data_IF_309760497400
#
_entry.id   IF_309760497400
#
_cell.length_a   1.000
_cell.length_b   1.000
_cell.length_c   1.000
_cell.angle_alpha   90.00
_cell.angle_beta   90.00
_cell.angle_gamma   90.00
#
_symmetry.space_group_name_H-M   'P 1'
#
loop_
_entity.id
_entity.type
_entity.pdbx_description
1 polymer ?
#
# COMPACT_ATOMS: atom_id res chain seq x y z
N UNK A 1 4.81 0.74 11.66
CA UNK A 1 2.94 0.81 11.26
C UNK A 1 2.34 1.96 11.58
N UNK A 2 2.71 2.61 11.86
CA UNK A 2 2.20 4.20 11.64
C UNK A 2 3.07 5.25 11.20
N UNK A 3 4.24 4.50 10.37
CA UNK A 3 4.83 5.42 9.33
C UNK A 3 5.74 6.03 10.13
N UNK A 4 5.79 6.48 11.84
CA UNK A 4 6.47 7.25 12.28
C UNK A 4 8.13 6.60 12.43
N UNK A 5 8.71 8.51 11.59
CA UNK A 5 10.37 8.18 11.02
C UNK A 5 10.86 8.73 12.34
N UNK A 6 10.77 9.26 13.28
CA UNK A 6 11.36 9.86 14.67
C UNK A 6 11.99 9.07 15.40
N UNK A 7 11.67 7.55 15.33
CA UNK A 7 12.16 6.60 16.17
C UNK A 7 13.16 5.95 15.65
N UNK A 8 13.96 6.42 14.40
CA UNK A 8 14.69 5.28 13.31
C UNK A 8 16.14 6.19 13.48
N UNK A 9 17.27 5.61 13.58
CA UNK A 9 18.75 6.29 14.13
C UNK A 9 18.82 7.06 12.28
N UNK A 10 19.43 7.83 12.28
CA UNK A 10 19.56 8.72 10.39
C UNK A 10 20.29 8.11 9.89
N UNK A 11 21.50 7.10 10.44
CA UNK A 11 22.44 6.38 9.47
C UNK A 11 21.09 5.36 9.09
N UNK A 12 20.36 4.16 9.93
CA UNK A 12 19.36 3.22 9.30
C UNK A 12 18.71 3.99 8.47
N UNK A 13 18.03 5.44 8.48
CA UNK A 13 17.23 5.61 7.57
C UNK A 13 17.97 6.29 6.12
N UNK A 14 19.25 6.16 5.67
CA UNK A 14 19.93 6.22 4.93
C UNK A 14 20.20 4.59 4.13
N UNK A 15 20.61 3.99 5.40
CA UNK A 15 20.63 2.55 4.86
C UNK A 15 19.36 2.15 3.67
N UNK A 16 18.19 2.47 4.30
CA UNK A 16 16.87 2.17 3.66
C UNK A 16 16.90 2.39 2.32
N UNK A 17 17.38 4.18 2.46
CA UNK A 17 17.07 4.86 1.44
C UNK A 17 18.02 4.34 0.04
N UNK A 18 19.51 3.98 0.34
CA UNK A 18 20.68 3.59 -0.46
C UNK A 18 20.12 2.41 -1.01
N UNK A 19 19.65 1.36 -0.40
CA UNK A 19 19.29 0.24 -0.82
C UNK A 19 17.77 0.60 -1.30
N UNK A 20 17.30 1.19 -1.98
CA UNK A 20 16.07 1.69 -2.71
C UNK A 20 14.29 1.00 -1.83
N UNK A 21 15.06 0.66 -0.57
CA UNK A 21 13.49 0.24 0.45
C UNK A 21 13.17 1.45 0.95
N UNK A 22 13.47 2.31 1.14
CA UNK A 22 12.57 3.99 1.96
C UNK A 22 11.30 3.54 1.62
N UNK A 23 10.70 3.18 0.43
CA UNK A 23 9.16 2.86 -0.18
C UNK A 23 8.42 2.33 1.37
N UNK A 24 9.54 1.29 1.79
CA UNK A 24 8.84 0.30 2.77
C UNK A 24 8.79 0.94 4.57
N UNK A 25 9.53 1.90 4.29
CA UNK A 25 9.49 2.57 5.50
C UNK A 25 8.08 4.05 5.52
N UNK A 26 7.58 4.24 4.26
CA UNK A 26 6.56 5.19 4.30
C UNK A 26 5.47 4.29 4.41
N UNK A 27 4.28 4.63 5.04
CA UNK A 27 3.07 3.83 4.44
C UNK A 27 2.86 4.01 2.93
N UNK A 28 2.71 2.74 2.13
CA UNK A 28 2.71 2.54 1.14
C UNK A 28 1.11 2.34 1.16
N UNK A 29 0.68 2.85 -0.39
CA UNK A 29 -0.73 2.29 -0.82
C UNK A 29 -1.24 0.85 -0.77
N UNK A 30 0.38 -0.25 -0.53
CA UNK A 30 -0.10 -1.67 -0.49
C UNK A 30 -0.25 -1.90 1.16
N UNK A 31 0.21 -1.00 2.27
CA UNK A 31 -0.45 -1.20 3.46
C UNK A 31 -2.00 -1.32 3.78
N UNK A 32 -2.46 0.24 3.22
CA UNK A 32 -3.77 0.51 2.40
C UNK A 32 -4.42 -0.38 1.85
N UNK A 33 -4.30 -1.26 0.87
CA UNK A 33 -5.08 -1.88 -0.05
C UNK A 33 -5.21 -3.12 0.95
N UNK A 34 -3.76 -3.96 1.42
CA UNK A 34 -3.97 -4.90 2.34
C UNK A 34 -5.20 -5.08 3.71
N UNK A 35 -5.24 -3.58 4.15
CA UNK A 35 -6.17 -3.53 5.26
C UNK A 35 -7.33 -3.44 4.95
N UNK A 36 -7.88 -2.62 4.04
CA UNK A 36 -9.13 -1.88 3.67
C UNK A 36 -9.53 -3.50 2.86
N UNK A 37 -8.91 -3.85 1.93
CA UNK A 37 -9.48 -5.13 1.17
C UNK A 37 -9.57 -6.82 2.23
N UNK A 38 -8.81 -6.82 3.30
CA UNK A 38 -8.77 -8.08 4.15
C UNK A 38 -10.07 -7.64 5.25
N UNK A 39 -10.35 -6.37 5.47
CA UNK A 39 -11.55 -5.97 6.21
C UNK A 39 -12.52 -6.57 5.21
N UNK A 40 -13.02 -5.88 4.30
CA UNK A 40 -13.96 -5.78 3.22
C UNK A 40 -14.25 -7.97 2.83
N UNK A 41 -13.09 -8.43 2.67
CA UNK A 41 -13.36 -9.88 2.35
C UNK A 41 -13.59 -10.63 3.55
N UNK A 42 -12.94 -10.25 4.69
CA UNK A 42 -13.70 -10.86 6.01
C UNK A 42 -14.99 -10.49 5.94
N UNK A 43 -15.14 -9.12 5.99
CA UNK A 43 -16.89 -9.10 6.57
C UNK A 43 -18.14 -9.60 5.41
N UNK A 44 -17.27 -9.34 4.39
CA UNK A 44 -18.36 -10.23 2.88
C UNK A 44 -18.23 -12.05 3.31
N UNK A 45 -16.98 -12.62 3.56
CA UNK A 45 -17.05 -13.95 4.18
C UNK A 45 -17.91 -14.56 5.16
N UNK A 46 -18.17 -13.35 6.15
CA UNK A 46 -19.36 -13.41 6.98
C UNK A 46 -20.77 -13.38 6.94
N UNK A 47 -20.96 -13.09 5.41
CA UNK A 47 -22.52 -12.88 4.88
C UNK A 47 -22.90 -11.29 4.42
N UNK A 48 -22.32 -10.86 5.58
CA UNK A 48 -22.68 -8.77 5.06
C UNK A 48 -22.68 -8.46 4.05
N UNK A 49 -23.59 -7.63 3.82
CA UNK A 49 -23.34 -7.24 2.70
C UNK A 49 -22.74 -6.38 1.90
N UNK A 50 -22.56 -5.72 0.47
CA UNK A 50 -21.49 -5.14 0.00
C UNK A 50 -21.68 -3.47 0.58
N UNK A 51 -22.28 -2.69 0.70
CA UNK A 51 -22.54 -1.54 1.44
C UNK A 51 -21.88 -1.52 2.88
N UNK A 52 -22.52 -2.68 3.55
CA UNK A 52 -21.72 -2.39 4.89
C UNK A 52 -20.08 -2.78 5.07
N UNK A 53 -19.97 -4.13 4.07
CA UNK A 53 -18.73 -3.98 4.00
C UNK A 53 -17.44 -3.32 3.50
N UNK A 54 -17.99 -2.71 2.58
CA UNK A 54 -17.71 -0.99 1.92
C UNK A 54 -17.28 -0.01 2.61
N UNK A 55 -18.55 0.67 3.86
CA UNK A 55 -18.67 1.36 4.58
C UNK A 55 -17.87 0.93 5.70
N UNK A 56 -17.64 -0.13 5.83
CA UNK A 56 -16.50 -0.52 7.36
C UNK A 56 -15.13 -0.51 6.90
N UNK A 57 -15.31 -1.56 5.61
CA UNK A 57 -13.23 -1.12 5.17
C UNK A 57 -12.82 0.37 4.89
N UNK A 58 -13.69 0.96 4.48
CA UNK A 58 -13.42 2.48 3.78
C UNK A 58 -13.79 3.16 5.09
N UNK A 59 -14.15 3.01 6.22
CA UNK A 59 -14.17 3.80 7.46
C UNK A 59 -12.78 3.83 8.26
N UNK A 60 -12.25 2.17 7.93
CA UNK A 60 -10.90 1.91 8.45
C UNK A 60 -9.88 2.48 7.82
N UNK A 61 -10.09 2.72 6.71
CA UNK A 61 -9.04 3.28 6.07
C UNK A 61 -8.39 4.69 5.82
N UNK A 62 -10.47 4.81 6.38
CA UNK A 62 -10.06 6.48 6.42
C UNK A 62 -9.98 6.88 7.88
N UNK A 63 -9.93 6.02 9.04
CA UNK A 63 -9.35 6.21 10.12
C UNK A 63 -7.71 6.24 10.03
N UNK A 64 -7.27 5.45 9.30
CA UNK A 64 -5.96 4.94 9.44
C UNK A 64 -5.16 6.31 8.17
N UNK A 65 -5.90 6.40 7.67
CA UNK A 65 -5.60 7.66 6.75
C UNK A 65 -4.93 9.01 7.58
N UNK A 66 -6.28 9.52 8.68
CA UNK A 66 -6.48 10.00 9.66
C UNK A 66 -5.25 10.00 10.71
N UNK A 67 -4.67 8.97 11.30
CA UNK A 67 -3.91 8.64 12.04
C UNK A 67 -2.36 9.35 11.67
N UNK A 68 -2.22 8.57 10.60
CA UNK A 68 -1.04 8.33 9.52
C UNK A 68 -0.51 9.36 9.07
N UNK A 69 -1.42 10.87 8.80
CA UNK A 69 -1.17 11.75 7.75
C UNK A 69 -1.49 11.60 6.51
N UNK A 70 -2.50 12.52 5.49
CA UNK A 70 -2.69 12.28 4.03
C UNK A 70 -1.68 12.29 3.06
N UNK A 71 -0.88 11.25 3.05
CA UNK A 71 0.09 10.75 1.87
C UNK A 71 -0.76 10.77 0.67
N UNK A 72 0.13 11.28 -0.44
CA UNK A 72 -0.64 10.82 -1.72
C UNK A 72 -0.96 9.28 -2.28
N UNK A 73 0.25 8.41 -1.20
CA UNK A 73 0.21 7.06 -1.70
C UNK A 73 -1.69 6.87 -1.01
N UNK A 74 -1.72 7.11 0.25
CA UNK A 74 -2.74 6.70 0.84
C UNK A 74 -3.83 6.88 0.46
N UNK A 75 -3.93 8.06 -0.19
CA UNK A 75 -5.21 8.54 -0.26
C UNK A 75 -5.53 8.78 -1.68
N UNK A 76 -4.78 7.95 -2.92
CA UNK A 76 -4.56 7.00 -4.26
C UNK A 76 -5.58 5.78 -3.70
N UNK A 77 -5.23 5.09 -2.75
CA UNK A 77 -4.83 3.60 -2.46
C UNK A 77 -7.04 3.62 -1.82
N UNK A 78 -7.20 5.14 -0.97
CA UNK A 78 -8.95 5.20 -0.36
C UNK A 78 -9.63 5.50 -1.12
N UNK A 79 -9.31 6.55 -2.57
CA UNK A 79 -10.22 6.69 -3.34
C UNK A 79 -10.22 5.69 -4.21
N UNK A 80 -8.99 4.62 -5.17
CA UNK A 80 -9.17 3.42 -5.32
C UNK A 80 -10.27 2.75 -4.56
N UNK A 81 -10.39 1.95 -3.38
CA UNK A 81 -10.85 2.09 -2.72
C UNK A 81 -12.35 2.04 -2.81
N UNK A 82 -12.86 3.26 -2.87
CA UNK A 82 -14.23 3.70 -2.91
C UNK A 82 -14.87 3.91 -4.24
N UNK A 83 -13.61 3.95 -5.17
CA UNK A 83 -14.29 3.42 -6.63
C UNK A 83 -14.57 2.36 -7.12
N UNK A 84 -14.03 1.30 -6.37
CA UNK A 84 -14.23 -0.29 -6.34
C UNK A 84 -15.45 -0.76 -5.75
N UNK A 85 -15.25 -0.24 -4.23
CA UNK A 85 -16.76 -0.52 -4.10
C UNK A 85 -18.19 0.37 -4.59
N UNK A 86 -17.66 1.32 -5.05
CA UNK A 86 -18.83 1.87 -6.03
C UNK A 86 -19.11 0.93 -7.07
N UNK A 87 -18.67 0.36 -7.73
CA UNK A 87 -18.55 -0.47 -9.23
C UNK A 87 -18.96 -1.55 -8.37
N UNK A 88 -18.86 -2.28 -7.45
CA UNK A 88 -19.23 -3.25 -6.45
C UNK A 88 -20.49 -3.32 -6.68
N UNK A 89 -21.35 -2.35 -6.05
CA UNK A 89 -22.59 -1.89 -5.57
C UNK A 89 -23.24 -1.48 -6.71
N UNK A 90 -23.11 -0.80 -7.71
CA UNK A 90 -23.74 -1.22 -8.76
C UNK A 90 -24.08 -1.99 -9.86
N UNK A 91 -23.22 -2.97 -9.41
CA UNK A 91 -22.88 -4.47 -10.26
C UNK A 91 -22.41 -4.29 -11.69
N UNK A 92 -21.23 -3.17 -11.95
CA UNK A 92 -20.50 -3.18 -12.88
C UNK A 92 -19.09 -3.65 -12.42
N UNK A 93 -18.06 -4.15 -13.42
CA UNK A 93 -17.14 -4.69 -13.48
C UNK A 93 -16.06 -3.16 -13.33
N UNK A 94 -14.44 -3.58 -12.30
CA UNK A 94 -13.53 -2.77 -11.99
C UNK A 94 -12.90 -2.38 -13.31
N UNK A 95 -12.70 -1.78 -14.12
CA UNK A 95 -11.71 -0.96 -14.97
C UNK A 95 -10.82 -0.41 -14.04
N UNK A 96 -9.31 -0.93 -14.02
CA UNK A 96 -7.80 -0.30 -13.33
C UNK A 96 -7.55 0.78 -13.75
N UNK A 97 -7.11 0.52 -15.28
CA UNK A 97 -6.97 1.99 -15.83
C UNK A 97 -7.62 2.94 -15.62
N UNK A 98 -9.25 2.43 -16.08
CA UNK A 98 -10.13 3.96 -15.57
C UNK A 98 -9.87 4.35 -13.98
N UNK A 99 -10.41 3.38 -13.12
CA UNK A 99 -10.33 3.76 -11.60
C UNK A 99 -8.77 4.46 -11.29
N UNK A 100 -7.72 4.16 -11.95
CA UNK A 100 -6.36 5.00 -11.94
C UNK A 100 -6.25 6.27 -12.15
N UNK A 101 -7.15 6.36 -13.67
CA UNK A 101 -7.15 7.77 -14.29
C UNK A 101 -8.06 8.77 -13.45
N UNK A 102 -9.37 8.39 -12.72
CA UNK A 102 -10.22 9.35 -12.18
C UNK A 102 -9.84 9.84 -10.59
N UNK A 103 -8.80 8.73 -9.99
CA UNK A 103 -8.01 8.76 -8.91
C UNK A 103 -7.23 9.98 -9.37
N UNK A 104 -6.18 9.67 -10.40
CA UNK A 104 -5.47 10.84 -10.52
C UNK A 104 -6.06 12.45 -10.88
N UNK A 105 -7.17 12.33 -11.48
CA UNK A 105 -7.83 13.70 -11.99
C UNK A 105 -8.01 13.95 -10.81
N UNK A 106 -9.30 13.60 -9.52
CA UNK A 106 -9.53 13.98 -8.61
C UNK A 106 -8.65 15.07 -7.93
N UNK A 107 -7.43 13.57 -7.33
CA UNK A 107 -6.31 14.46 -6.62
C UNK A 107 -5.40 15.42 -7.38
N UNK A 108 -5.57 15.64 -8.80
CA UNK A 108 -4.55 16.76 -9.64
C UNK A 108 -5.46 18.01 -9.49
N UNK A 109 -7.13 17.86 -9.17
CA UNK A 109 -8.20 18.85 -9.40
C UNK A 109 -8.08 19.59 -7.95
N UNK A 110 -7.77 18.57 -6.51
CA UNK A 110 -7.69 18.92 -5.45
C UNK A 110 -6.23 19.58 -5.37
N UNK A 111 -5.44 19.09 -5.45
CA UNK A 111 -4.13 19.73 -4.99
C UNK A 111 -3.08 19.59 -6.78
N UNK A 112 -2.97 20.52 -7.66
CA UNK A 112 -2.04 20.77 -8.90
C UNK A 112 -0.76 20.48 -8.83
N UNK A 113 0.25 20.99 -7.74
CA UNK A 113 0.96 20.50 -6.99
C UNK A 113 1.53 19.39 -7.14
N UNK A 114 0.54 17.82 -6.84
CA UNK A 114 0.86 16.23 -6.72
C UNK A 114 1.21 16.39 -8.07
N UNK A 115 0.86 16.35 -9.02
CA UNK A 115 1.54 16.06 -10.59
C UNK A 115 3.00 16.57 -10.47
N UNK A 116 3.46 17.12 -9.99
CA UNK A 116 5.10 17.10 -9.74
C UNK A 116 5.56 16.78 -8.62
N UNK A 117 4.87 15.94 -7.78
CA UNK A 117 5.46 15.53 -6.95
C UNK A 117 6.02 13.78 -6.92
N UNK A 118 7.05 13.43 -6.01
CA UNK A 118 7.72 12.53 -6.83
C UNK A 118 6.88 10.85 -6.04
N UNK A 119 6.41 11.78 -5.26
CA UNK A 119 5.47 10.57 -4.38
C UNK A 119 4.17 10.11 -4.90
N UNK A 120 3.58 11.13 -5.62
CA UNK A 120 2.43 10.79 -6.66
C UNK A 120 3.08 10.49 -8.00
N UNK A 121 4.05 10.48 -8.47
CA UNK A 121 4.73 10.20 -9.81
C UNK A 121 4.98 8.70 -9.52
N UNK A 122 5.79 8.54 -8.34
CA UNK A 122 6.29 7.02 -8.17
C UNK A 122 5.44 6.00 -7.88
N UNK A 123 4.07 6.68 -6.99
CA UNK A 123 2.88 6.05 -6.54
C UNK A 123 2.09 5.28 -7.82
N UNK A 124 1.84 6.36 -8.84
CA UNK A 124 0.77 6.21 -10.03
C UNK A 124 1.92 5.27 -11.07
N UNK A 125 2.94 5.66 -11.04
CA UNK A 125 4.11 5.38 -12.14
C UNK A 125 3.95 3.39 -11.80
N UNK A 126 4.12 3.17 -10.33
CA UNK A 126 4.12 2.05 -10.25
C UNK A 126 3.04 0.96 -10.55
N UNK A 127 2.04 1.35 -10.51
CA UNK A 127 1.06 0.66 -11.30
C UNK A 127 0.60 1.16 -12.58
N UNK A 128 1.13 1.65 -13.17
CA UNK A 128 1.27 2.21 -14.99
C UNK A 128 2.16 0.53 -15.02
N UNK A 129 3.21 0.94 -14.38
CA UNK A 129 4.12 -0.20 -14.76
C UNK A 129 3.88 -1.53 -14.55
N UNK A 130 2.40 -1.94 -13.70
CA UNK A 130 1.60 -3.24 -13.86
C UNK A 130 0.85 -3.30 -14.85
N UNK A 131 -0.04 -2.17 -15.22
CA UNK A 131 -0.74 -2.13 -16.49
C UNK A 131 -0.13 -2.26 -18.10
N UNK A 132 0.78 -1.65 -18.24
CA UNK A 132 1.48 -1.83 -19.59
C UNK A 132 2.29 -2.14 -19.43
N UNK A 133 3.43 -2.10 -18.69
CA UNK A 133 4.48 -3.42 -18.80
C UNK A 133 4.46 -4.60 -18.48
N UNK A 134 3.92 -5.29 -17.47
CA UNK A 134 3.76 -6.65 -17.26
C UNK A 134 3.06 -7.41 -17.92
N UNK A 135 2.00 -6.88 -18.77
CA UNK A 135 1.41 -8.02 -20.12
C UNK A 135 2.28 -8.15 -21.26
N UNK A 136 3.37 -7.27 -21.41
CA UNK A 136 4.94 -7.79 -22.14
C UNK A 136 5.21 -8.83 -21.96
N UNK A 137 5.51 -9.16 -20.45
CA UNK A 137 6.33 -10.34 -20.00
C UNK A 137 5.98 -11.53 -19.27
N UNK A 138 4.25 -11.48 -19.76
CA UNK A 138 3.10 -12.21 -19.48
C UNK A 138 3.55 -13.90 -20.51
N UNK A 139 4.18 -14.28 -19.85
CA UNK A 139 4.65 -15.75 -20.59
C UNK A 139 4.13 -16.55 -19.29
N UNK A 140 3.10 -17.34 -19.43
CA UNK A 140 2.76 -18.74 -18.98
C UNK A 140 3.73 -19.20 -18.30
N UNK A 141 4.24 -18.46 -16.70
CA UNK A 141 5.19 -19.44 -16.17
C UNK A 141 4.74 -20.11 -14.56
N UNK A 142 5.26 -21.21 -14.52
CA UNK A 142 4.49 -22.28 -13.07
C UNK A 142 5.02 -21.93 -11.90
N UNK A 143 6.35 -20.83 -11.52
CA UNK A 143 6.91 -20.22 -11.13
C UNK A 143 6.46 -18.78 -10.32
N UNK A 144 5.80 -19.14 -8.97
CA UNK A 144 5.41 -17.79 -8.58
C UNK A 144 6.55 -17.12 -8.06
N UNK A 145 7.38 -17.01 -7.78
CA UNK A 145 8.86 -16.53 -7.65
C UNK A 145 8.88 -15.48 -8.89
N UNK A 146 8.88 -16.07 -10.08
CA UNK A 146 9.35 -15.79 -11.38
C UNK A 146 7.84 -14.68 -12.02
N UNK A 147 7.00 -14.85 -11.79
CA UNK A 147 5.71 -13.72 -11.68
C UNK A 147 6.28 -12.24 -10.71
N UNK A 148 6.45 -12.70 -9.43
CA UNK A 148 7.35 -11.37 -8.68
C UNK A 148 8.42 -10.85 -9.18
N UNK A 149 9.32 -11.48 -9.73
CA UNK A 149 10.09 -10.84 -10.75
C UNK A 149 9.73 -9.90 -11.99
N UNK A 150 8.58 -10.39 -12.78
CA UNK A 150 8.72 -10.08 -14.05
C UNK A 150 7.70 -8.09 -13.13
N UNK A 151 6.89 -8.45 -12.17
CA UNK A 151 5.82 -7.40 -12.01
C UNK A 151 7.24 -6.66 -11.15
N UNK A 152 8.41 -6.72 -10.52
CA UNK A 152 9.36 -6.06 -9.97
C UNK A 152 9.85 -5.63 -11.65
N UNK A 153 10.58 -5.95 -12.14
CA UNK A 153 10.93 -5.52 -13.47
C UNK A 153 9.56 -4.70 -14.66
N UNK A 154 8.65 -4.96 -14.62
CA UNK A 154 7.54 -3.34 -15.08
C UNK A 154 7.37 -2.43 -14.13
N UNK A 155 7.52 -2.82 -12.67
CA UNK A 155 7.55 -1.37 -11.94
C UNK A 155 8.91 -0.57 -11.70
N UNK A 156 9.74 -1.49 -11.59
CA UNK A 156 11.43 -0.86 -11.72
C UNK A 156 11.14 -0.10 -13.09
N UNK A 157 11.31 -0.91 -14.13
CA UNK A 157 11.16 -0.10 -15.34
C UNK A 157 10.61 1.17 -15.59
N UNK A 158 9.56 0.64 -15.53
CA UNK A 158 8.56 2.22 -15.36
C UNK A 158 9.10 3.75 -14.45
N UNK A 159 9.37 3.23 -13.20
CA UNK A 159 9.82 4.29 -11.82
C UNK A 159 11.39 4.40 -12.19
N UNK A 160 11.94 3.66 -13.18
CA UNK A 160 13.65 4.11 -13.58
C UNK A 160 14.03 5.32 -13.78
N UNK A 161 13.14 6.79 -15.09
CA UNK A 161 12.85 7.39 -15.23
C UNK A 161 12.34 8.64 -14.07
N UNK A 162 11.86 7.81 -13.17
CA UNK A 162 10.99 9.25 -12.51
C UNK A 162 12.15 8.81 -10.76
N UNK A 163 12.78 8.08 -10.86
CA UNK A 163 14.04 7.91 -9.82
C UNK A 163 15.06 8.15 -10.43
N UNK A 164 15.63 8.43 -11.68
CA UNK A 164 17.27 9.06 -11.68
C UNK A 164 16.47 10.85 -11.98
N UNK A 165 15.76 10.82 -12.33
CA UNK A 165 15.40 12.56 -12.46
C UNK A 165 15.10 13.01 -11.37
N UNK A 166 14.33 12.56 -9.76
CA UNK A 166 14.20 13.58 -8.32
C UNK A 166 15.59 12.68 -7.71
N UNK A 167 16.02 11.36 -7.68
CA UNK A 167 16.90 10.62 -6.44
C UNK A 167 18.41 10.46 -6.58
N UNK A 168 18.52 10.79 -8.37
CA UNK A 168 20.03 10.73 -9.01
C UNK A 168 20.52 9.03 -8.63
N UNK A 169 19.60 8.09 -8.11
CA UNK A 169 19.93 6.94 -7.58
C UNK A 169 18.94 5.96 -8.44
N UNK A 170 19.74 4.78 -8.84
CA UNK A 170 19.32 3.47 -9.22
C UNK A 170 19.54 2.37 -8.54
N UNK A 171 18.30 2.20 -7.33
CA UNK A 171 18.76 1.07 -6.97
C UNK A 171 18.60 -0.59 -7.29
N UNK A 172 19.96 -1.13 -7.63
CA UNK A 172 20.00 -2.54 -8.45
C UNK A 172 19.31 -3.71 -7.79
N UNK A 173 19.76 -3.28 -6.38
CA UNK A 173 19.24 -4.33 -5.34
C UNK A 173 17.67 -4.11 -5.46
N UNK A 174 16.89 -3.15 -5.56
CA UNK A 174 15.33 -2.81 -5.18
C UNK A 174 14.87 -4.59 -6.01
N UNK A 175 14.99 -4.73 -7.07
CA UNK A 175 14.78 -5.94 -8.16
C UNK A 175 14.64 -6.95 -7.55
N UNK A 176 15.48 -7.34 -6.65
CA UNK A 176 15.70 -8.79 -5.74
C UNK A 176 15.21 -8.37 -4.68
N UNK A 177 15.15 -7.61 -3.77
CA UNK A 177 14.68 -7.53 -2.81
C UNK A 177 13.04 -7.50 -2.79
N UNK A 178 12.57 -6.52 -3.40
CA UNK A 178 10.78 -6.70 -4.00
C UNK A 178 10.34 -8.05 -4.21
N UNK A 179 11.08 -8.87 -4.66
CA UNK A 179 10.64 -10.43 -4.88
C UNK A 179 10.43 -11.15 -3.82
N UNK A 180 11.26 -10.83 -2.43
CA UNK A 180 10.98 -11.53 -1.54
C UNK A 180 10.27 -10.43 -0.87
N UNK A 181 10.42 -9.18 -0.34
CA UNK A 181 10.07 -8.48 0.22
C UNK A 181 8.41 -8.11 -0.18
N UNK A 182 8.03 -7.96 -1.02
CA UNK A 182 6.53 -8.18 -1.54
C UNK A 182 5.68 -9.20 -0.85
N UNK A 183 5.83 -10.34 -1.16
CA UNK A 183 5.36 -11.57 -0.58
C UNK A 183 5.53 -11.85 0.97
N UNK A 184 6.40 -10.92 1.55
CA UNK A 184 6.50 -11.25 2.93
C UNK A 184 5.73 -10.25 3.81
N UNK A 185 5.34 -8.98 3.38
CA UNK A 185 5.09 -7.85 3.65
C UNK A 185 3.26 -7.97 4.16
N UNK A 186 2.89 -9.20 3.84
CA UNK A 186 1.28 -9.09 4.68
C UNK A 186 1.67 -10.26 5.85
N UNK A 187 2.84 -10.98 6.04
CA UNK A 187 3.07 -11.75 7.23
C UNK A 187 3.89 -10.67 8.13
N UNK A 188 4.32 -9.91 7.84
CA UNK A 188 4.59 -9.05 8.69
C UNK A 188 4.22 -7.80 9.22
N UNK A 189 2.90 -7.77 8.56
CA UNK A 189 1.47 -6.86 8.59
C UNK A 189 1.13 -7.58 9.50
N UNK A 190 0.77 -8.65 9.95
CA UNK A 190 -0.24 -9.50 10.59
C UNK A 190 0.59 -10.11 11.45
N UNK A 191 1.61 -10.59 12.09
CA UNK A 191 2.69 -10.40 13.48
C UNK A 191 2.40 -9.04 14.10
N UNK A 192 2.57 -7.80 13.27
CA UNK A 192 2.44 -6.25 13.89
C UNK A 192 1.52 -6.13 14.53
N UNK A 193 0.13 -6.24 13.37
CA UNK A 193 -1.38 -5.87 14.67
C UNK A 193 -1.30 -6.67 15.44
N UNK A 194 -1.33 -8.46 15.30
CA UNK A 194 -1.18 -9.00 16.26
C UNK A 194 -0.15 -9.01 17.62
N UNK A 195 0.81 -8.45 17.46
CA UNK A 195 1.77 -8.15 18.82
C UNK A 195 0.95 -6.86 19.39
N UNK A 196 0.35 -6.07 18.61
CA UNK A 196 0.26 -4.74 19.41
C UNK A 196 -0.97 -4.69 20.06
N UNK A 197 -2.23 -5.95 19.29
CA UNK A 197 -3.22 -6.16 19.72
C UNK A 197 -2.77 -7.17 21.39
N UNK A 198 -1.89 -8.05 21.17
CA UNK A 198 -1.53 -9.04 22.07
C UNK A 198 -0.57 -8.00 22.95
N UNK A 199 -0.37 -6.95 23.05
CA UNK A 199 0.52 -6.34 24.50
C UNK A 199 -0.70 -5.51 25.08
N UNK A 200 -1.45 -4.94 24.38
CA UNK A 200 -2.54 -4.11 24.73
C UNK A 200 -3.61 -4.79 25.88
N UNK A 201 -4.31 -6.28 25.38
CA UNK A 201 -4.53 -7.34 26.32
C UNK A 201 -3.77 -7.43 26.80
N UNK A 202 -2.58 -7.45 27.09
CA UNK A 202 -1.65 -8.02 28.61
C UNK A 202 -1.61 -7.00 29.16
N UNK A 203 -1.61 -5.73 28.85
CA UNK A 203 -1.67 -4.08 29.76
C UNK A 203 -2.67 -4.21 30.57
N UNK A 204 -3.89 -4.85 29.57
CA UNK A 204 -5.07 -3.97 30.38
C UNK A 204 -5.31 -5.60 31.69
N UNK A 205 -4.53 -6.52 31.74
CA UNK A 205 -4.93 -7.60 32.21
C UNK A 205 -4.17 -7.36 33.59
N UNK A 206 -3.14 -6.70 33.79
CA UNK A 206 -1.95 -5.94 34.75
C UNK A 206 -2.52 -5.11 35.36
N UNK A 207 -3.57 -4.17 34.67
CA UNK A 207 -3.95 -3.25 35.36
C UNK A 207 -4.94 -3.44 36.09
N UNK A 208 -6.05 -4.52 35.90
CA UNK A 208 -7.00 -5.07 36.18
C UNK A 208 -6.69 -5.65 37.25
N UNK A 209 -5.44 -6.22 37.45
CA UNK A 209 -4.63 -7.58 38.77
C UNK A 209 -4.00 -6.34 39.91
N UNK A 210 -3.96 -4.77 39.48
CA UNK A 210 -3.30 -3.82 40.10
C UNK A 210 -4.35 -3.43 40.94
N UNK A 211 -6.02 -3.19 40.34
CA UNK A 211 -6.43 -2.55 41.43
C UNK A 211 -7.67 -3.45 42.15
N UNK A 212 -7.05 -4.60 42.00
CA UNK A 212 -7.90 -5.67 43.01
C UNK A 212 -7.07 -6.06 44.31
N UNK A 213 -5.71 -5.71 44.13
CA UNK A 213 -5.18 -5.84 45.43
C UNK A 213 -5.05 -4.63 46.10
#
# INVERSE_FOLDING_TARGET
LLGEKSGLDPEMKKLYQKNGLGHLLAISGLHMSLIGMSVYRLLRKMGNSFLFSGIAGGGILFFYLVMTGPQVSSLRALLMFFIRMGAEITGRDVDQPTSLAVTAAILSIYQPLYLLDAAFLLSFGAILGILLLYPIFEQKTRLKAWEGFKISLAVNGMLLGIMLYYYFEVPPYALVLNVILIPLFPFVMLTGIGGILFSELSEREIENFSIIN
#
